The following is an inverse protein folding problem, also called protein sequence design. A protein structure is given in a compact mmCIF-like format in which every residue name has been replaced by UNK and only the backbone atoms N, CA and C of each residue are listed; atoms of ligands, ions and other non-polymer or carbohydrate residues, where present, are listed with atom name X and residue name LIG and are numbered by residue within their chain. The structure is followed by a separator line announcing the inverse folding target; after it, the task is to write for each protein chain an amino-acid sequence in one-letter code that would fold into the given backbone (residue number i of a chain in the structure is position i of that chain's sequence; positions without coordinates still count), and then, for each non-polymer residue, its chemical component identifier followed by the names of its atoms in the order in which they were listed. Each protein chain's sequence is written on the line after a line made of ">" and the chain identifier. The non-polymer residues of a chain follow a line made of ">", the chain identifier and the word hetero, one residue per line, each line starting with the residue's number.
data_IF_987293347898
#
_entry.id   IF_987293347898
#
_cell.length_a   1.000
_cell.length_b   1.000
_cell.length_c   1.000
_cell.angle_alpha   90.00
_cell.angle_beta   90.00
_cell.angle_gamma   90.00
#
_symmetry.space_group_name_H-M   'P 1'
#
loop_
_entity.id
_entity.type
_entity.pdbx_description
1 polymer ?
#
# COMPACT_ATOMS: atom_id res chain seq x y z
N UNK A 1 18.32 -2.92 5.14
CA UNK A 1 18.00 -2.31 6.09
C UNK A 1 16.73 -3.19 7.15
N UNK A 2 16.98 -3.40 8.04
CA UNK A 2 16.25 -3.87 8.67
C UNK A 2 15.21 -3.09 9.77
N UNK A 3 13.60 -2.51 9.29
CA UNK A 3 12.91 -2.16 9.98
C UNK A 3 12.42 -2.75 10.95
N UNK A 4 11.75 -1.84 11.97
CA UNK A 4 11.08 -2.33 13.07
C UNK A 4 9.95 -3.21 12.73
N UNK A 5 8.88 -4.28 13.12
CA UNK A 5 7.87 -4.14 12.90
C UNK A 5 6.45 -3.21 12.77
N UNK A 6 7.06 -2.42 14.22
CA UNK A 6 6.21 -1.35 13.83
C UNK A 6 6.57 -0.50 12.61
N UNK A 7 8.01 0.20 12.05
CA UNK A 7 7.92 0.46 11.19
C UNK A 7 7.25 0.01 9.53
N UNK A 8 7.74 -0.96 9.26
CA UNK A 8 6.96 -1.97 8.44
C UNK A 8 5.34 -1.51 8.33
N UNK A 9 4.59 -1.84 10.22
CA UNK A 9 3.11 -1.18 9.79
C UNK A 9 2.88 0.05 9.14
N UNK A 10 3.55 1.65 9.91
CA UNK A 10 3.42 2.71 9.93
C UNK A 10 3.71 2.94 8.26
N UNK A 11 4.43 2.12 7.64
CA UNK A 11 4.35 2.25 6.10
C UNK A 11 3.29 1.65 5.42
N UNK A 12 2.68 0.71 6.01
CA UNK A 12 1.41 0.12 5.05
C UNK A 12 0.49 0.97 5.56
N UNK A 13 0.18 1.56 6.37
CA UNK A 13 -0.47 2.29 7.09
C UNK A 13 -0.71 3.49 6.01
N UNK A 14 0.49 4.09 5.53
CA UNK A 14 0.48 5.26 4.64
C UNK A 14 0.39 4.69 3.75
N UNK A 15 0.63 3.66 3.16
CA UNK A 15 0.29 2.93 1.48
C UNK A 15 -1.23 2.51 1.22
N UNK A 16 -1.85 1.99 2.44
CA UNK A 16 -3.09 1.90 2.59
C UNK A 16 -3.88 3.59 2.33
N UNK A 17 -3.28 4.67 2.58
CA UNK A 17 -4.33 6.18 2.94
C UNK A 17 -4.05 6.49 1.32
N UNK A 18 -2.98 6.24 0.19
CA UNK A 18 -2.82 6.39 -1.27
C UNK A 18 -4.08 5.71 -1.70
N UNK A 19 -3.54 4.26 -1.30
CA UNK A 19 -5.13 3.58 -2.09
C UNK A 19 -6.15 3.84 -1.63
N UNK A 20 -6.82 4.65 -0.60
CA UNK A 20 -7.97 4.96 -0.31
C UNK A 20 -8.12 6.74 -1.26
N UNK A 21 -6.60 6.78 -1.34
CA UNK A 21 -7.13 8.36 -2.35
C UNK A 21 -7.35 8.38 -3.83
N UNK A 22 -6.95 7.09 -4.14
CA UNK A 22 -7.00 6.56 -5.31
C UNK A 22 -9.08 6.32 -5.49
N UNK A 23 -9.56 5.55 -4.32
CA UNK A 23 -10.85 4.99 -4.53
C UNK A 23 -11.81 6.82 -4.71
N UNK A 24 -11.02 7.91 -4.09
CA UNK A 24 -11.87 8.90 -3.77
C UNK A 24 -11.58 9.67 -5.39
N UNK A 25 -10.69 9.61 -5.69
CA UNK A 25 -10.51 10.56 -7.25
C UNK A 25 -11.34 9.23 -8.29
N UNK A 26 -11.27 8.39 -8.03
CA UNK A 26 -12.52 7.42 -8.79
C UNK A 26 -13.94 7.65 -8.67
N UNK A 27 -14.40 8.32 -7.15
CA UNK A 27 -15.96 8.51 -6.82
C UNK A 27 -16.30 9.77 -7.14
N UNK A 28 -15.00 10.91 -6.93
CA UNK A 28 -15.04 12.29 -7.50
C UNK A 28 -15.26 12.41 -9.37
N UNK A 29 -14.09 11.26 -10.06
CA UNK A 29 -14.25 11.83 -11.62
C UNK A 29 -14.95 11.14 -12.40
N UNK A 30 -15.33 10.10 -11.61
CA UNK A 30 -15.81 8.41 -12.29
C UNK A 30 -14.97 7.56 -12.56
N UNK A 31 -15.29 6.08 -12.28
CA UNK A 31 -14.45 4.75 -12.72
C UNK A 31 -14.85 4.44 -14.15
N UNK A 32 -13.66 5.82 -14.99
CA UNK A 32 -14.39 5.39 -16.90
C UNK A 32 -12.65 5.54 -17.57
N UNK A 33 -12.16 4.73 -17.76
CA UNK A 33 -11.03 5.42 -18.86
C UNK A 33 -11.18 5.94 -19.51
N UNK A 34 -12.19 6.36 -20.48
CA UNK A 34 -12.31 7.58 -21.37
C UNK A 34 -12.34 8.80 -20.49
N UNK A 35 -13.00 9.00 -19.52
CA UNK A 35 -13.06 10.35 -18.56
C UNK A 35 -11.38 10.50 -18.03
N UNK A 36 -10.92 9.06 -17.74
CA UNK A 36 -9.62 9.16 -17.15
C UNK A 36 -8.61 9.79 -18.07
N UNK A 37 -8.79 9.15 -19.33
CA UNK A 37 -7.88 9.17 -20.21
C UNK A 37 -7.61 10.93 -20.62
N UNK A 38 -8.55 11.53 -20.73
CA UNK A 38 -9.27 12.70 -20.99
C UNK A 38 -9.18 13.68 -20.09
N UNK A 39 -8.66 14.03 -18.73
CA UNK A 39 -8.78 14.78 -18.20
C UNK A 39 -7.02 14.59 -17.18
N UNK A 40 -6.43 15.96 -17.05
CA UNK A 40 -4.90 16.07 -17.10
C UNK A 40 -4.97 15.68 -15.53
N UNK A 41 -5.99 16.38 -14.85
CA UNK A 41 -5.58 16.53 -13.27
C UNK A 41 -5.97 15.19 -12.67
N UNK A 42 -7.05 14.27 -13.61
CA UNK A 42 -7.08 12.69 -12.86
C UNK A 42 -6.28 12.13 -13.38
N UNK A 43 -5.70 12.21 -14.49
CA UNK A 43 -4.08 11.04 -14.75
C UNK A 43 -3.41 11.63 -13.91
N UNK A 44 -2.81 12.83 -13.44
CA UNK A 44 -1.73 13.18 -12.98
C UNK A 44 -2.09 12.84 -11.14
N UNK A 45 -3.17 13.24 -10.71
CA UNK A 45 -3.85 12.62 -9.41
C UNK A 45 -3.74 10.89 -8.71
N UNK A 46 -4.09 10.21 -9.89
CA UNK A 46 -3.82 9.04 -9.90
C UNK A 46 -1.92 8.57 -10.47
N UNK A 47 -1.85 8.93 -11.26
CA UNK A 47 -0.19 8.62 -11.56
C UNK A 47 0.43 9.25 -10.30
N UNK A 48 0.35 10.22 -9.58
CA UNK A 48 1.30 10.64 -8.64
C UNK A 48 0.91 9.86 -6.71
N UNK A 49 -0.49 9.08 -7.06
CA UNK A 49 -0.41 8.24 -5.71
C UNK A 49 -0.27 7.05 -6.02
N UNK A 50 -0.35 6.66 -7.27
CA UNK A 50 0.97 5.08 -7.71
C UNK A 50 2.10 5.08 -7.17
N UNK A 51 3.04 6.49 -7.53
CA UNK A 51 4.07 6.52 -7.44
C UNK A 51 4.79 6.90 -6.14
N UNK A 52 3.34 7.61 -5.15
CA UNK A 52 3.94 7.35 -3.85
C UNK A 52 3.73 6.21 -2.85
N UNK A 53 2.86 5.41 -3.86
CA UNK A 53 2.73 3.63 -3.38
C UNK A 53 4.00 3.07 -3.60
N UNK A 54 4.66 3.03 -4.69
CA UNK A 54 5.95 2.96 -5.31
C UNK A 54 7.10 3.17 -4.21
N UNK A 55 7.26 4.44 -3.68
CA UNK A 55 8.16 5.02 -3.26
C UNK A 55 8.05 4.62 -1.87
N UNK A 56 6.99 3.92 -0.68
CA UNK A 56 6.94 3.38 0.24
C UNK A 56 7.17 2.14 0.23
N UNK A 57 6.91 1.59 -0.80
CA UNK A 57 6.78 0.07 -0.82
C UNK A 57 8.09 -0.24 -1.01
N UNK A 58 9.65 0.45 -1.24
CA UNK A 58 10.51 0.47 -1.34
C UNK A 58 11.13 0.75 0.06
N UNK A 59 10.31 1.43 1.05
CA UNK A 59 11.24 1.82 2.14
C UNK A 59 10.49 0.54 3.11
N UNK A 60 9.83 -0.32 3.28
CA UNK A 60 9.27 -1.91 3.70
C UNK A 60 10.76 -2.64 3.52
N UNK A 61 10.94 -3.33 4.87
CA UNK A 61 12.29 -4.19 4.79
C UNK A 61 12.37 -4.98 4.00
N UNK A 62 13.60 -5.00 3.26
CA UNK A 62 14.14 -6.96 2.55
C UNK A 62 13.67 -8.13 2.94
N UNK A 63 13.25 -8.34 4.58
CA UNK A 63 13.23 -9.40 5.04
C UNK A 63 11.29 -9.33 5.31
N UNK A 64 10.51 -8.32 5.03
CA UNK A 64 9.03 -7.94 5.11
C UNK A 64 8.85 -8.57 3.80
N UNK A 65 9.45 -7.99 2.79
CA UNK A 65 9.02 -8.08 1.17
C UNK A 65 9.04 -9.67 1.21
N UNK A 66 10.50 -10.10 1.64
CA UNK A 66 11.13 -11.87 1.46
C UNK A 66 9.19 -12.36 1.78
N UNK A 67 9.12 -12.23 2.99
CA UNK A 67 8.39 -13.19 3.47
C UNK A 67 6.77 -12.62 3.15
N UNK A 68 6.41 -11.69 2.37
CA UNK A 68 5.28 -11.64 1.99
C UNK A 68 5.59 -11.31 0.15
N UNK A 69 6.24 -12.08 -0.70
CA UNK A 69 6.32 -12.33 -1.82
C UNK A 69 5.16 -12.97 -2.96
N UNK A 70 5.08 -13.55 -1.85
CA UNK A 70 4.26 -14.94 -2.67
C UNK A 70 2.10 -13.81 -2.08
N UNK A 71 2.24 -13.18 -1.85
CA UNK A 71 1.18 -12.36 -1.41
C UNK A 71 1.67 -10.75 -2.66
N UNK A 72 2.27 -10.40 -2.38
CA UNK A 72 3.00 -9.33 -2.50
C UNK A 72 3.81 -9.18 -4.02
N UNK A 73 3.92 -8.63 -5.40
CA UNK A 73 4.70 -8.33 -6.53
C UNK A 73 5.31 -7.73 -6.24
N UNK A 74 5.89 -7.02 -4.94
CA UNK A 74 7.17 -6.11 -5.01
C UNK A 74 8.13 -6.09 -5.84
N UNK A 75 8.76 -6.79 -6.80
CA UNK A 75 9.55 -6.12 -8.08
C UNK A 75 8.41 -5.89 -9.00
N UNK A 76 7.12 -6.16 -8.89
CA UNK A 76 6.67 -5.13 -10.54
C UNK A 76 6.28 -3.95 -9.59
N UNK A 77 5.95 -3.78 -8.43
CA UNK A 77 6.03 -2.76 -8.03
C UNK A 77 6.78 -1.81 -8.45
N UNK A 78 8.24 -2.03 -7.41
CA UNK A 78 9.44 -1.27 -7.90
C UNK A 78 9.38 -1.20 -8.88
N UNK A 79 9.61 -2.06 -10.12
CA UNK A 79 9.66 -1.73 -11.63
C UNK A 79 9.19 -0.38 -11.80
N UNK A 80 7.50 -0.50 -11.77
CA UNK A 80 6.47 0.71 -11.82
C UNK A 80 6.83 1.55 -11.60
N UNK A 81 7.42 1.91 -10.12
CA UNK A 81 8.01 2.79 -9.42
C UNK A 81 9.38 3.44 -10.39
N UNK A 82 10.01 2.63 -11.01
CA UNK A 82 11.55 3.08 -11.68
C UNK A 82 10.78 3.82 -13.26
N UNK A 83 9.95 2.74 -13.39
CA UNK A 83 9.36 3.51 -14.87
C UNK A 83 8.79 5.09 -14.38
N UNK A 84 7.88 5.05 -13.51
CA UNK A 84 6.86 6.43 -13.29
C UNK A 84 8.20 7.36 -13.43
N UNK A 85 9.04 7.34 -12.67
CA UNK A 85 10.40 8.17 -12.11
C UNK A 85 11.43 8.78 -13.30
N UNK A 86 11.14 7.80 -14.45
CA UNK A 86 11.77 8.54 -15.62
C UNK A 86 11.41 8.22 -16.68
N UNK A 87 9.94 7.81 -16.59
CA UNK A 87 9.53 7.62 -17.94
C UNK A 87 8.30 8.02 -18.00
N UNK A 88 7.49 8.75 -17.17
CA UNK A 88 6.51 9.01 -16.67
C UNK A 88 5.38 9.41 -18.23
N UNK A 89 5.97 10.33 -19.06
CA UNK A 89 5.29 11.22 -20.03
C UNK A 89 5.45 9.48 -20.99
N UNK A 90 5.97 8.76 -21.08
CA UNK A 90 5.68 7.75 -22.38
C UNK A 90 4.64 6.56 -22.03
N UNK A 91 4.12 6.94 -20.75
CA UNK A 91 4.00 5.43 -19.68
C UNK A 91 2.48 5.39 -20.43
N UNK A 92 2.01 3.92 -20.94
CA UNK A 92 1.03 3.92 -21.71
C UNK A 92 -0.34 3.92 -20.33
N UNK A 93 -1.10 4.79 -20.53
CA UNK A 93 -2.32 5.19 -19.75
C UNK A 93 -3.46 4.28 -19.29
N UNK A 94 -3.16 2.84 -20.16
CA UNK A 94 -3.83 1.60 -20.04
C UNK A 94 -3.37 0.82 -19.27
N UNK A 95 -2.07 1.11 -18.92
CA UNK A 95 -1.51 0.19 -17.96
C UNK A 95 -1.70 0.84 -16.52
N UNK A 96 -1.55 2.46 -16.21
CA UNK A 96 -2.25 3.44 -15.11
C UNK A 96 -3.16 2.70 -14.83
N UNK A 97 -4.20 2.74 -15.62
CA UNK A 97 -5.10 2.45 -15.11
C UNK A 97 -5.58 0.98 -14.59
N UNK A 98 -4.94 -0.13 -15.27
CA UNK A 98 -5.05 -1.29 -15.26
C UNK A 98 -5.18 -1.31 -13.12
N UNK A 99 -3.76 -0.54 -13.62
CA UNK A 99 -2.70 -0.92 -12.12
C UNK A 99 -4.01 -0.57 -10.66
N UNK A 100 -4.67 0.82 -11.21
CA UNK A 100 -5.37 1.69 -10.65
C UNK A 100 -7.06 0.46 -10.03
N UNK A 101 -7.45 0.06 -11.05
CA UNK A 101 -8.84 -0.59 -11.07
C UNK A 101 -8.64 -1.69 -10.42
N UNK A 102 -7.57 -2.52 -10.88
CA UNK A 102 -7.41 -4.39 -10.55
C UNK A 102 -6.51 -4.04 -9.48
N UNK A 103 -4.88 -4.03 -9.29
CA UNK A 103 -3.96 -3.90 -8.72
C UNK A 103 -3.71 -3.19 -7.24
N UNK A 104 -4.52 -1.84 -7.21
CA UNK A 104 -4.88 -1.29 -6.18
C UNK A 104 -5.73 -1.79 -5.06
N UNK A 105 -6.86 -2.17 -5.18
CA UNK A 105 -7.44 -2.91 -4.23
C UNK A 105 -7.29 -4.00 -3.24
N UNK A 106 -6.31 -4.85 -4.75
CA UNK A 106 -5.79 -5.65 -3.63
C UNK A 106 -4.71 -5.73 -2.92
N UNK A 107 -3.53 -4.40 -3.10
CA UNK A 107 -2.81 -3.75 -2.16
C UNK A 107 -3.46 -3.08 -1.24
N UNK A 108 -4.94 -2.73 -1.46
CA UNK A 108 -5.28 -1.89 -0.27
C UNK A 108 -5.91 -3.16 0.77
N UNK A 109 -6.43 -4.40 0.51
CA UNK A 109 -6.43 -5.56 1.00
C UNK A 109 -5.75 -6.10 1.82
N UNK A 110 -4.56 -6.08 0.98
CA UNK A 110 -3.40 -6.62 1.67
C UNK A 110 -3.19 -5.91 3.31
N UNK A 111 -2.64 -4.53 2.84
CA UNK A 111 -2.56 -3.63 3.96
C UNK A 111 -3.04 -3.82 4.66
N UNK A 112 -4.64 -3.36 4.56
CA UNK A 112 -5.41 -3.43 5.88
C UNK A 112 -5.52 -4.52 6.66
N UNK A 113 -5.79 -6.07 5.76
CA UNK A 113 -5.44 -7.21 6.75
C UNK A 113 -4.04 -7.27 7.57
N UNK A 114 -3.02 -7.39 6.58
CA UNK A 114 -1.52 -6.91 7.70
C UNK A 114 -1.60 -5.82 9.13
N UNK A 115 -2.42 -4.96 9.00
CA UNK A 115 -2.48 -3.99 9.51
C UNK A 115 -3.64 -4.58 11.23
N UNK A 116 -4.39 -5.28 10.97
CA UNK A 116 -5.34 -6.26 11.35
C UNK A 116 -4.41 -6.62 12.73
N UNK A 117 -3.99 -7.96 11.76
CA UNK A 117 -3.46 -8.81 12.32
C UNK A 117 -2.33 -8.41 13.28
N UNK A 118 -1.39 -7.34 13.11
CA UNK A 118 -0.74 -7.04 13.91
C UNK A 118 -1.37 -6.31 14.83
N UNK A 119 -2.70 -5.83 15.16
CA UNK A 119 -3.31 -5.05 16.15
C UNK A 119 -3.62 -6.18 16.88
N UNK A 120 -4.16 -7.12 16.51
CA UNK A 120 -4.68 -8.19 17.56
C UNK A 120 -3.46 -9.41 17.68
N UNK A 121 -2.41 -9.20 17.12
CA UNK A 121 -1.17 -9.75 18.15
C UNK A 121 -0.69 -8.93 19.48
N UNK A 122 -0.55 -7.29 18.90
CA UNK A 122 -0.17 -6.76 20.08
C UNK A 122 -1.41 -6.76 21.52
N UNK A 123 -2.57 -6.73 20.57
CA UNK A 123 -3.90 -6.75 21.98
C UNK A 123 -3.29 -7.84 22.83
N UNK A 124 -3.76 -8.92 22.33
CA UNK A 124 -3.71 -10.35 22.58
C UNK A 124 -2.23 -10.35 23.58
N UNK A 125 -0.84 -9.93 23.40
CA UNK A 125 0.06 -10.02 23.84
C UNK A 125 -0.12 -8.93 25.14
N UNK A 126 -0.46 -7.97 24.93
CA UNK A 126 -1.08 -6.97 26.09
C UNK A 126 -1.75 -7.76 27.04
N UNK A 127 -3.06 -8.31 26.71
CA UNK A 127 -3.85 -9.05 27.99
C UNK A 127 -3.44 -10.21 28.60
N UNK A 128 -2.30 -11.12 27.54
CA UNK A 128 -1.27 -11.67 27.95
C UNK A 128 -0.67 -11.02 29.25
N UNK A 129 -0.40 -10.56 28.98
CA UNK A 129 1.11 -9.51 30.03
C UNK A 129 0.42 -9.17 31.41
N UNK A 130 -0.96 -8.25 30.95
CA UNK A 130 -2.00 -8.16 31.76
C UNK A 130 -2.20 -8.78 32.90
N UNK A 131 -2.79 -10.17 32.41
CA UNK A 131 -2.92 -11.72 33.22
C UNK A 131 -1.69 -12.26 34.25
N UNK A 132 -0.55 -12.33 33.50
CA UNK A 132 0.59 -12.31 34.32
C UNK A 132 0.94 -11.60 35.05
N UNK A 133 1.14 -10.30 35.38
CA UNK A 133 1.21 -8.96 36.03
C UNK A 133 0.06 -9.65 37.38
N UNK A 134 -1.49 -9.84 36.77
CA UNK A 134 -2.07 -9.95 37.90
C UNK A 134 -2.07 -11.19 38.83
N UNK A 135 -1.27 -12.20 37.86
CA UNK A 135 -1.11 -13.73 39.09
C UNK A 135 0.19 -13.51 39.76
N UNK A 136 1.06 -12.54 39.16
CA UNK A 136 2.21 -12.31 40.54
C UNK A 136 2.36 -10.86 41.20
N UNK A 137 0.88 -10.54 41.10
CA UNK A 137 0.27 -9.59 42.20
C UNK A 137 -0.33 -10.19 43.34
N UNK A 138 -0.77 -11.72 42.83
CA UNK A 138 -1.90 -12.32 43.79
C UNK A 138 -0.75 -13.02 44.92
#
# INVERSE_FOLDING_TARGET
>A
MRNSPQANIDILNRILKYCENIEKLMERFGKDYTIFQNDLAYKDAISMNILQIGELSGHLSEEYRIATKDRMPWKSIKSMRNFFAHNYGQMDLSVIWSTAVEDIPKLKAFCFEEIQTNRLLNDDSIAFSEEDDEDLEI
#
